data_IF_986296298986
#
_entry.id   IF_986296298986
#
_cell.length_a   1.000
_cell.length_b   1.000
_cell.length_c   1.000
_cell.angle_alpha   90.00
_cell.angle_beta   90.00
_cell.angle_gamma   90.00
#
_symmetry.space_group_name_H-M   'P 1'
#
loop_
_entity.id
_entity.type
_entity.pdbx_description
1 polymer ?
#
# COMPACT_ATOMS: atom_id res chain seq x y z
N UNK A 1 -28.63 12.06 -12.71
CA UNK A 1 -28.92 11.23 -11.24
C UNK A 1 -27.46 10.94 -10.96
N UNK A 2 -27.28 11.33 -9.51
CA UNK A 2 -25.91 10.38 -9.24
C UNK A 2 -25.87 9.14 -8.79
N UNK A 3 -24.79 8.62 -9.05
CA UNK A 3 -24.81 7.18 -8.90
C UNK A 3 -24.83 6.55 -7.51
N UNK A 4 -24.93 7.31 -6.28
CA UNK A 4 -24.82 7.24 -4.87
C UNK A 4 -26.66 7.39 -4.74
N UNK A 5 -27.16 8.06 -5.02
CA UNK A 5 -28.94 8.19 -4.86
C UNK A 5 -29.66 7.00 -5.75
N UNK A 6 -29.31 6.47 -6.88
CA UNK A 6 -29.91 5.86 -7.63
C UNK A 6 -30.77 4.93 -7.04
N UNK A 7 -30.88 4.32 -5.87
CA UNK A 7 -31.53 3.24 -5.23
C UNK A 7 -32.43 4.66 -4.35
N UNK A 8 -32.20 5.46 -3.94
CA UNK A 8 -32.74 6.07 -3.05
C UNK A 8 -34.03 7.39 -3.67
N UNK A 9 -33.39 7.61 -4.65
CA UNK A 9 -34.21 8.95 -5.10
C UNK A 9 -34.91 8.81 -6.36
N UNK A 10 -35.84 9.08 -7.23
CA UNK A 10 -36.46 9.08 -8.65
C UNK A 10 -36.74 10.49 -9.05
N UNK A 11 -36.98 10.17 -10.24
CA UNK A 11 -37.39 11.87 -10.89
C UNK A 11 -38.70 12.08 -10.53
N UNK A 12 -39.32 11.68 -9.82
CA UNK A 12 -40.56 11.51 -9.07
C UNK A 12 -40.44 12.13 -7.91
N UNK A 13 -39.19 12.13 -7.23
CA UNK A 13 -39.24 12.22 -5.65
C UNK A 13 -39.88 13.47 -5.15
N UNK A 14 -40.52 14.10 -4.42
CA UNK A 14 -40.40 15.68 -3.78
C UNK A 14 -39.23 15.91 -2.88
N UNK A 15 -39.05 16.90 -3.13
CA UNK A 15 -38.21 17.72 -2.56
C UNK A 15 -38.17 17.30 -0.94
N UNK A 16 -39.45 17.26 -0.25
CA UNK A 16 -39.75 16.80 1.78
C UNK A 16 -39.09 15.38 1.52
N UNK A 17 -39.80 14.37 0.68
CA UNK A 17 -39.20 13.06 0.82
C UNK A 17 -37.52 12.83 0.05
N UNK A 18 -36.88 13.65 -0.74
CA UNK A 18 -35.50 13.61 -0.85
C UNK A 18 -34.41 14.02 0.59
N UNK A 19 -34.85 14.91 1.44
CA UNK A 19 -34.05 15.17 2.54
C UNK A 19 -34.13 13.54 3.22
N UNK A 20 -35.27 13.11 3.62
CA UNK A 20 -35.35 11.98 4.59
C UNK A 20 -34.44 10.89 3.79
N UNK A 21 -34.62 10.49 2.63
CA UNK A 21 -33.92 9.52 1.69
C UNK A 21 -32.90 10.09 1.63
N UNK A 22 -32.03 11.17 1.67
CA UNK A 22 -30.89 11.52 1.65
C UNK A 22 -30.44 10.92 3.12
N UNK A 23 -30.83 11.32 3.88
CA UNK A 23 -30.03 10.68 5.34
C UNK A 23 -30.10 9.50 5.56
N UNK A 24 -31.18 8.64 5.03
CA UNK A 24 -30.74 7.02 4.91
C UNK A 24 -30.12 6.96 4.05
N UNK A 25 -29.40 7.30 2.91
CA UNK A 25 -28.45 6.90 1.85
C UNK A 25 -27.24 7.46 2.69
N UNK A 26 -26.94 8.17 3.59
CA UNK A 26 -25.66 8.86 4.10
C UNK A 26 -25.74 7.57 5.23
N UNK A 27 -26.69 7.34 6.17
CA UNK A 27 -26.86 6.08 7.16
C UNK A 27 -26.03 4.78 6.60
N UNK A 28 -26.65 4.46 5.66
CA UNK A 28 -26.32 2.93 4.74
C UNK A 28 -25.34 3.17 4.48
N UNK A 29 -24.70 4.16 3.67
CA UNK A 29 -22.93 3.95 3.20
C UNK A 29 -21.89 3.87 4.55
N UNK A 30 -22.67 4.80 5.69
CA UNK A 30 -21.82 5.05 7.05
C UNK A 30 -21.46 3.23 7.63
N UNK A 31 -23.04 2.53 7.84
CA UNK A 31 -23.10 1.15 8.17
C UNK A 31 -22.06 -0.02 6.94
N UNK A 32 -22.30 0.50 6.14
CA UNK A 32 -21.62 -0.21 5.17
C UNK A 32 -19.89 0.36 5.23
N UNK A 33 -19.59 1.17 5.70
CA UNK A 33 -18.24 1.73 6.00
C UNK A 33 -17.68 0.82 7.27
N UNK A 34 -18.78 1.03 8.06
CA UNK A 34 -18.68 0.50 9.90
C UNK A 34 -18.26 -0.88 9.53
N UNK A 35 -19.47 -2.05 8.70
CA UNK A 35 -19.19 -3.38 8.94
C UNK A 35 -17.94 -3.67 8.28
N UNK A 36 -17.50 -2.71 6.72
CA UNK A 36 -16.28 -3.36 6.04
C UNK A 36 -14.72 -2.92 7.56
N UNK A 37 -14.67 -1.96 8.54
CA UNK A 37 -14.02 -1.61 8.83
C UNK A 37 -13.90 -2.90 10.59
N UNK A 38 -15.32 -3.47 10.51
CA UNK A 38 -15.16 -4.43 11.84
C UNK A 38 -14.60 -5.69 10.77
N UNK A 39 -14.86 -6.21 9.81
CA UNK A 39 -14.56 -6.99 9.13
C UNK A 39 -12.89 -7.18 9.09
N UNK A 40 -12.36 -5.92 8.35
CA UNK A 40 -11.33 -5.86 8.76
C UNK A 40 -10.32 -5.97 9.98
N UNK A 41 -11.45 -5.42 11.07
CA UNK A 41 -10.23 -5.68 12.26
C UNK A 41 -10.66 -7.07 13.04
N UNK A 42 -11.80 -7.57 12.56
CA UNK A 42 -12.29 -9.18 13.20
C UNK A 42 -11.28 -10.42 12.44
N UNK A 43 -11.03 -10.38 11.56
CA UNK A 43 -9.77 -11.20 10.71
C UNK A 43 -8.80 -11.10 10.81
N UNK A 44 -7.58 -11.74 11.38
CA UNK A 44 -6.28 -11.47 11.54
C UNK A 44 -5.95 -11.80 9.34
N UNK A 45 -5.16 -11.00 8.82
CA UNK A 45 -4.55 -10.70 7.57
C UNK A 45 -3.88 -12.29 8.20
N UNK A 46 -4.18 -12.95 6.72
CA UNK A 46 -3.21 -13.96 6.00
C UNK A 46 -1.93 -13.74 5.82
N UNK A 47 -0.99 -14.09 6.37
CA UNK A 47 0.58 -13.90 6.32
C UNK A 47 1.07 -14.86 4.78
N UNK A 48 1.81 -14.35 3.97
CA UNK A 48 2.46 -15.35 2.79
C UNK A 48 3.75 -15.90 3.13
N UNK A 49 4.27 -14.71 4.14
CA UNK A 49 5.73 -15.53 4.44
C UNK A 49 6.04 -15.38 5.68
N UNK A 50 6.94 -15.58 6.41
CA UNK A 50 7.55 -15.86 7.69
C UNK A 50 8.34 -14.24 8.51
N UNK A 51 8.09 -13.45 7.49
CA UNK A 51 8.81 -12.00 7.58
C UNK A 51 8.24 -11.31 8.24
N UNK A 52 9.25 -11.00 9.47
CA UNK A 52 8.43 -9.95 10.53
C UNK A 52 7.92 -8.73 9.87
N UNK A 53 8.48 -7.91 8.57
CA UNK A 53 7.40 -6.68 8.30
C UNK A 53 6.80 -7.16 7.96
N UNK A 54 6.16 -8.02 7.18
CA UNK A 54 5.05 -8.37 6.95
C UNK A 54 3.84 -8.75 7.91
N UNK A 55 4.02 -9.24 9.64
CA UNK A 55 3.54 -9.13 10.52
C UNK A 55 3.11 -7.80 11.05
N UNK A 56 4.30 -6.59 11.01
CA UNK A 56 4.29 -4.50 11.41
C UNK A 56 3.23 -4.60 10.02
N UNK A 57 3.43 -4.68 8.68
CA UNK A 57 2.74 -4.21 7.67
C UNK A 57 1.05 -4.58 7.61
N UNK A 58 0.59 -5.70 8.31
CA UNK A 58 -0.07 -6.27 8.50
C UNK A 58 -1.34 -5.61 9.98
N UNK A 59 -0.20 -5.10 10.80
CA UNK A 59 -1.09 -4.19 11.85
C UNK A 59 -1.00 -3.05 11.49
N UNK A 60 -0.55 -2.18 10.87
CA UNK A 60 0.30 -0.52 9.92
C UNK A 60 -1.32 -0.38 8.81
N UNK A 61 -1.24 -1.27 8.45
CA UNK A 61 -1.81 -1.04 7.04
C UNK A 61 -3.16 -1.40 7.48
N UNK A 62 -3.98 -1.11 6.58
CA UNK A 62 -5.77 -1.28 6.15
C UNK A 62 -5.62 -2.17 5.59
N UNK A 63 -6.74 -3.07 5.40
CA UNK A 63 -6.40 -4.36 4.66
C UNK A 63 -6.33 -4.32 3.07
N UNK A 64 -6.86 -3.81 2.67
CA UNK A 64 -6.51 -3.46 0.92
C UNK A 64 -4.94 -2.91 1.20
N UNK A 65 -4.45 -2.09 1.80
CA UNK A 65 -2.79 -1.62 1.85
C UNK A 65 -1.91 -2.80 1.99
N UNK A 66 -2.51 -3.72 2.98
CA UNK A 66 -2.00 -4.72 3.15
C UNK A 66 -1.82 -5.45 1.65
N UNK A 67 -2.74 -6.43 1.22
CA UNK A 67 -2.54 -7.12 0.50
C UNK A 67 -1.58 -6.14 -0.71
N UNK A 68 -2.08 -4.91 -1.22
CA UNK A 68 -0.71 -4.73 -1.96
C UNK A 68 0.32 -4.65 -1.44
N UNK A 69 0.77 -4.26 -0.36
CA UNK A 69 1.94 -4.48 0.18
C UNK A 69 2.31 -5.86 0.01
N UNK A 70 1.57 -6.67 0.44
CA UNK A 70 2.09 -8.69 0.38
C UNK A 70 2.45 -8.92 -1.21
N UNK A 71 1.73 -7.88 -2.19
CA UNK A 71 2.21 -8.38 -3.39
C UNK A 71 3.53 -7.81 -4.18
N UNK A 72 3.82 -6.28 -3.78
CA UNK A 72 4.82 -5.48 -3.69
C UNK A 72 6.06 -6.49 -2.91
N UNK A 73 5.58 -6.95 -1.77
CA UNK A 73 6.63 -8.06 -1.22
C UNK A 73 6.99 -9.30 -2.36
N UNK A 74 6.52 -10.14 -2.20
CA UNK A 74 6.50 -10.95 -2.99
C UNK A 74 7.17 -10.86 -4.49
N UNK A 75 6.73 -9.93 -4.75
CA UNK A 75 7.07 -9.36 -6.36
C UNK A 75 8.77 -8.87 -6.24
N UNK A 76 9.24 -8.41 -4.98
CA UNK A 76 10.30 -8.44 -4.78
C UNK A 76 11.26 -9.05 -4.71
N UNK A 77 10.88 -10.10 -4.71
CA UNK A 77 11.59 -11.50 -4.95
C UNK A 77 12.03 -11.95 -6.26
N UNK A 78 11.67 -11.62 -7.51
CA UNK A 78 11.93 -11.37 -8.83
C UNK A 78 12.97 -10.25 -9.01
N UNK A 79 13.82 -9.59 -8.52
CA UNK A 79 14.80 -8.33 -8.88
C UNK A 79 15.79 -8.97 -8.11
N UNK A 80 16.62 -8.22 -8.94
CA UNK A 80 18.09 -8.44 -7.90
C UNK A 80 18.30 -6.39 -8.05
N UNK A 81 18.64 -6.19 -6.48
CA UNK A 81 19.93 -4.85 -6.41
C UNK A 81 21.14 -5.12 -6.61
N UNK A 82 22.15 -4.04 -7.00
CA UNK A 82 23.60 -3.74 -7.20
C UNK A 82 23.90 -2.76 -6.44
N UNK A 83 24.62 -2.37 -5.57
CA UNK A 83 24.97 -1.27 -4.87
C UNK A 83 25.62 -0.33 -6.48
N UNK A 84 25.55 0.59 -6.16
CA UNK A 84 26.02 1.82 -7.44
C UNK A 84 26.79 2.61 -7.15
N UNK A 85 27.05 3.26 -5.57
CA UNK A 85 27.48 4.59 -4.94
C UNK A 85 27.37 4.13 -3.53
N UNK A 86 27.90 4.75 -2.50
CA UNK A 86 28.02 5.02 -1.02
C UNK A 86 28.94 6.68 -0.87
N UNK A 87 27.98 7.51 -0.68
CA UNK A 87 27.91 8.52 -0.41
C UNK A 87 28.62 8.94 1.54
N UNK A 88 28.86 9.50 1.71
CA UNK A 88 29.08 9.75 3.15
C UNK A 88 27.56 9.48 3.77
N UNK A 89 26.53 10.48 3.31
CA UNK A 89 25.30 9.84 3.84
C UNK A 89 24.19 9.23 3.39
N UNK A 90 24.37 8.56 2.16
CA UNK A 90 23.42 7.97 0.99
C UNK A 90 24.11 7.17 0.56
N UNK A 91 23.30 5.78 0.18
CA UNK A 91 23.65 4.48 -0.66
C UNK A 91 22.90 4.88 -1.26
N UNK A 92 23.12 4.90 -3.28
CA UNK A 92 22.30 4.31 -4.01
C UNK A 92 22.88 2.88 -4.66
N UNK A 93 21.40 2.28 -4.41
CA UNK A 93 20.97 1.01 -5.57
C UNK A 93 20.16 0.75 -6.94
N UNK A 94 20.69 0.06 -8.11
CA UNK A 94 20.02 -0.30 -8.90
C UNK A 94 19.38 -1.63 -9.17
N UNK A 95 18.20 -1.47 -9.23
CA UNK A 95 17.29 -2.42 -9.21
C UNK A 95 16.83 -2.79 -10.18
N UNK A 96 17.14 -3.98 -11.06
CA UNK A 96 16.61 -4.38 -12.27
C UNK A 96 15.58 -5.90 -12.33
N UNK A 97 14.60 -6.42 -12.80
CA UNK A 97 14.07 -7.94 -13.29
C UNK A 97 15.21 -9.01 -13.19
N UNK A 98 14.94 -9.95 -12.55
CA UNK A 98 15.77 -10.98 -12.73
C UNK A 98 16.16 -11.39 -14.20
N UNK A 99 17.35 -11.26 -14.59
CA UNK A 99 17.52 -12.31 -15.70
C UNK A 99 17.84 -10.77 -16.98
N UNK A 100 16.99 -9.70 -16.79
CA UNK A 100 17.10 -8.16 -17.33
C UNK A 100 18.08 -7.47 -17.23
N UNK A 101 18.75 -6.47 -18.02
CA UNK A 101 19.26 -5.46 -17.79
C UNK A 101 18.35 -3.78 -17.55
N UNK A 102 16.90 -3.50 -18.21
CA UNK A 102 16.14 -2.96 -18.06
C UNK A 102 14.85 -3.18 -18.14
N UNK A 103 13.91 -2.39 -17.37
CA UNK A 103 14.22 -1.15 -16.85
C UNK A 103 15.30 -1.33 -15.12
N UNK A 104 15.84 0.14 -15.46
CA UNK A 104 16.63 -0.04 -13.88
C UNK A 104 16.02 1.19 -13.03
N UNK A 105 15.78 0.28 -11.94
CA UNK A 105 15.19 1.08 -10.78
C UNK A 105 16.47 1.86 -9.77
N UNK A 106 16.06 3.37 -9.70
CA UNK A 106 17.41 3.92 -8.64
C UNK A 106 16.67 3.80 -7.01
N UNK A 107 17.31 3.22 -6.14
CA UNK A 107 17.03 3.11 -4.97
C UNK A 107 17.81 4.10 -4.25
N UNK A 108 17.65 4.89 -3.15
CA UNK A 108 18.77 5.65 -2.29
C UNK A 108 17.97 5.34 -0.79
N UNK A 109 19.37 4.96 -0.19
CA UNK A 109 18.88 4.89 1.14
C UNK A 109 19.72 5.81 1.88
N UNK A 110 19.19 6.84 2.83
CA UNK A 110 19.85 8.00 3.59
C UNK A 110 20.32 7.16 4.97
N UNK A 111 21.33 7.63 5.45
CA UNK A 111 22.24 7.10 6.67
C UNK A 111 21.05 7.42 8.11
N UNK A 112 20.41 8.59 7.82
CA UNK A 112 19.80 8.81 8.98
C UNK A 112 18.46 8.63 9.59
N UNK A 113 17.38 8.95 8.54
CA UNK A 113 15.71 8.63 9.27
C UNK A 113 15.62 8.11 8.68
N UNK A 114 16.62 6.87 7.82
CA UNK A 114 15.84 5.75 7.21
C UNK A 114 14.66 5.52 6.27
N UNK A 115 14.78 7.06 5.62
CA UNK A 115 14.17 7.11 4.23
C UNK A 115 14.76 6.89 3.56
N UNK A 116 13.69 6.06 2.57
CA UNK A 116 14.38 5.09 1.47
C UNK A 116 13.36 5.57 0.10
N UNK A 117 13.97 5.58 -0.76
CA UNK A 117 13.21 6.56 -2.10
C UNK A 117 13.57 5.74 -2.88
N UNK A 118 12.80 5.86 -4.58
CA UNK A 118 12.85 5.20 -5.45
C UNK A 118 12.16 5.89 -6.63
N UNK A 119 12.70 5.57 -7.52
CA UNK A 119 12.17 6.09 -9.11
C UNK A 119 11.48 5.95 -9.65
N UNK A 120 10.67 4.79 -8.66
CA UNK A 120 9.14 4.66 -9.22
C UNK A 120 8.08 5.12 -8.27
N UNK A 121 8.52 6.13 -7.43
CA UNK A 121 7.90 7.29 -6.30
C UNK A 121 6.38 6.41 -5.66
N UNK A 122 6.44 5.24 -6.04
CA UNK A 122 5.16 4.36 -5.66
C UNK A 122 4.94 4.78 -3.69
N UNK A 123 5.68 4.99 -2.94
CA UNK A 123 6.18 5.35 -1.82
C UNK A 123 4.65 6.57 -1.74
N UNK A 124 5.25 7.58 -2.51
CA UNK A 124 5.41 9.13 -2.87
C UNK A 124 3.55 9.40 -2.91
N UNK A 125 3.41 8.24 -3.84
CA UNK A 125 1.61 7.98 -4.40
C UNK A 125 0.78 6.91 -3.32
N UNK A 126 1.31 6.49 -2.79
CA UNK A 126 0.57 5.29 -2.42
C UNK A 126 0.36 5.31 -0.99
N UNK A 127 1.57 5.96 -0.10
CA UNK A 127 2.28 5.28 0.94
C UNK A 127 2.49 3.79 1.07
N UNK A 128 3.17 2.90 0.09
CA UNK A 128 3.38 1.54 0.16
C UNK A 128 4.29 1.49 -0.33
N UNK A 129 5.76 1.11 0.21
CA UNK A 129 6.82 0.28 -0.71
C UNK A 129 7.18 -0.26 -1.35
N UNK A 130 7.55 0.23 -2.17
CA UNK A 130 7.66 -0.91 -3.68
C UNK A 130 8.29 -1.77 -3.47
N UNK A 131 8.35 -2.88 -4.36
CA UNK A 131 9.00 -4.08 -4.34
C UNK A 131 10.51 -3.85 -4.69
N UNK A 132 10.76 -3.04 -5.35
CA UNK A 132 12.11 -2.08 -5.55
C UNK A 132 13.20 -1.93 -3.98
N UNK A 133 12.48 -1.18 -3.49
CA UNK A 133 13.05 -0.75 -2.09
C UNK A 133 12.99 -2.12 -1.29
N UNK A 134 11.99 -3.08 -1.77
CA UNK A 134 11.64 -4.24 -0.38
C UNK A 134 12.67 -5.14 -0.98
N UNK A 135 13.11 -5.27 -2.64
CA UNK A 135 14.55 -6.22 -2.74
C UNK A 135 15.95 -5.47 -2.11
N UNK A 136 15.35 -4.05 -2.15
CA UNK A 136 17.57 -3.52 -1.19
C UNK A 136 17.16 -4.29 -0.26
N UNK A 137 15.74 -4.57 0.78
CA UNK A 137 16.01 -4.53 1.94
C UNK A 137 16.24 -5.94 2.45
N UNK A 138 15.38 -6.72 1.55
CA UNK A 138 15.85 -8.46 1.73
C UNK A 138 17.23 -8.39 1.72
N UNK A 139 17.82 -8.15 0.65
CA UNK A 139 19.32 -8.29 0.88
C UNK A 139 20.40 -7.66 1.98
N UNK A 140 19.66 -7.13 2.37
CA UNK A 140 20.18 -6.64 4.07
C UNK A 140 20.33 -7.08 4.88
N UNK A 141 18.98 -7.53 4.94
CA UNK A 141 18.66 -8.29 6.49
C UNK A 141 17.51 -7.58 6.87
N UNK A 142 17.40 -6.18 6.11
CA UNK A 142 16.35 -5.34 7.04
C UNK A 142 14.79 -5.48 6.59
N UNK A 143 14.44 -6.33 6.80
CA UNK A 143 12.83 -6.92 6.46
C UNK A 143 12.31 -7.13 8.00
N UNK A 144 12.86 -6.46 9.33
CA UNK A 144 12.56 -6.58 10.64
C UNK A 144 11.29 -5.62 10.63
N UNK A 145 11.11 -4.16 9.98
CA UNK A 145 10.18 -3.31 10.27
C UNK A 145 10.11 -2.35 9.11
N UNK A 146 9.39 -1.54 8.81
CA UNK A 146 9.04 -1.16 8.20
C UNK A 146 9.67 0.42 8.14
N UNK A 147 10.46 1.16 7.34
CA UNK A 147 11.24 2.51 7.74
C UNK A 147 10.23 3.56 8.39
#
# INVERSE_FOLDING_TARGET
MNKFFKDYVRSSTMVSDFVHQYEVAIDARYFKEKEKDVRTKSTRAILKTPLKIEEEAALIYTRKSFMIFQDELFDSLRYISRKLSTESESKTYGVTPYGKETPVYHVTLESGEGVATCTCHKWEFMGILCKHILCVFGKKGKLDRLP
#
